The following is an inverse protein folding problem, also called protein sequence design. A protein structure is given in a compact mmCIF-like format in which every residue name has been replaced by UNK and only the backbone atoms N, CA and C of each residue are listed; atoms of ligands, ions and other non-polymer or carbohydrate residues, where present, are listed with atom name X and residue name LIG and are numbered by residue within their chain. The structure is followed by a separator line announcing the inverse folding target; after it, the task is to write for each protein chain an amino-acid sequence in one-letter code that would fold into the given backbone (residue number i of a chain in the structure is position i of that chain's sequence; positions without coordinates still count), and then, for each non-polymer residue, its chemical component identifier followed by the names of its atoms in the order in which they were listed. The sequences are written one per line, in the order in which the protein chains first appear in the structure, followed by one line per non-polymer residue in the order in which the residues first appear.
data_IF_981357497168
#
_entry.id   IF_981357497168
#
_cell.length_a   1.000
_cell.length_b   1.000
_cell.length_c   1.000
_cell.angle_alpha   90.00
_cell.angle_beta   90.00
_cell.angle_gamma   90.00
#
_symmetry.space_group_name_H-M   'P 1'
#
loop_
_entity.id
_entity.type
_entity.pdbx_description
1 polymer ?
#
# COMPACT_ATOMS: atom_id res chain seq x y z
N UNK A 1 11.25 10.97 -10.98
CA UNK A 1 11.03 9.78 -10.46
C UNK A 1 10.78 8.89 -12.01
N UNK A 2 11.27 7.76 -11.63
CA UNK A 2 10.93 6.72 -12.61
C UNK A 2 9.71 5.95 -12.48
N UNK A 3 8.76 6.30 -13.50
CA UNK A 3 7.13 6.30 -14.12
C UNK A 3 7.08 5.05 -13.72
N UNK A 4 6.47 4.58 -12.68
CA UNK A 4 5.79 3.47 -12.27
C UNK A 4 4.54 3.03 -13.21
N UNK A 5 4.88 2.02 -14.44
CA UNK A 5 3.77 1.92 -15.36
C UNK A 5 2.61 0.81 -14.64
N UNK A 6 1.47 0.69 -14.76
CA UNK A 6 0.41 -0.33 -14.82
C UNK A 6 0.29 -1.02 -15.71
N UNK A 7 0.16 -2.04 -15.80
CA UNK A 7 0.01 -2.93 -17.03
C UNK A 7 -1.41 -3.43 -17.25
N UNK A 8 -1.86 -2.67 -18.37
CA UNK A 8 -3.52 -3.32 -18.83
C UNK A 8 -3.64 -4.62 -18.71
N UNK A 9 -3.12 -5.75 -18.45
CA UNK A 9 -3.55 -6.78 -17.63
C UNK A 9 -4.19 -7.14 -16.55
N UNK A 10 -3.11 -6.72 -15.62
CA UNK A 10 -2.32 -7.03 -14.49
C UNK A 10 -3.34 -5.64 -13.19
N UNK A 11 -3.87 -4.26 -13.87
CA UNK A 11 -4.06 -3.79 -13.16
C UNK A 11 -3.25 -2.49 -12.26
N UNK A 12 -3.66 -1.39 -12.01
CA UNK A 12 -3.32 -0.79 -11.26
C UNK A 12 -4.11 -0.95 -9.46
N UNK A 13 -3.85 0.10 -8.82
CA UNK A 13 -4.48 0.43 -8.01
C UNK A 13 -5.86 0.99 -7.91
N UNK A 14 -7.20 -0.16 -7.86
CA UNK A 14 -8.42 0.40 -8.17
C UNK A 14 -8.59 -0.44 -9.76
N UNK A 15 -8.43 -1.28 -10.17
CA UNK A 15 -8.15 -2.04 -11.75
C UNK A 15 -9.61 -2.77 -11.26
N UNK A 16 -10.73 -2.82 -12.42
CA UNK A 16 -11.42 -3.61 -12.43
C UNK A 16 -11.41 -4.31 -13.56
N UNK A 17 -11.82 -6.08 -13.55
CA UNK A 17 -12.47 -6.33 -14.73
C UNK A 17 -13.65 -6.41 -14.96
N UNK A 18 -13.35 -5.51 -16.37
CA UNK A 18 -14.95 -5.93 -16.97
C UNK A 18 -15.31 -6.75 -17.82
N UNK A 19 -17.06 -6.75 -18.04
CA UNK A 19 -17.72 -8.17 -18.60
C UNK A 19 -17.24 -6.87 -20.48
N UNK A 20 -17.22 -7.36 -21.46
CA UNK A 20 -16.40 -7.38 -22.68
C UNK A 20 -17.99 -6.88 -23.19
N UNK A 21 -19.54 -7.19 -23.04
CA UNK A 21 -20.38 -6.45 -23.53
C UNK A 21 -21.24 -5.48 -22.74
N UNK A 22 -21.45 -5.62 -21.92
CA UNK A 22 -21.64 -4.53 -21.14
C UNK A 22 -21.06 -3.44 -20.35
N UNK A 23 -19.74 -3.76 -20.18
CA UNK A 23 -18.95 -2.74 -19.27
C UNK A 23 -18.98 -2.67 -18.12
N UNK A 24 -19.69 -3.38 -17.44
CA UNK A 24 -19.71 -3.60 -16.02
C UNK A 24 -18.92 -3.84 -15.46
N UNK A 25 -18.77 -3.86 -14.15
CA UNK A 25 -17.16 -4.12 -13.27
C UNK A 25 -17.83 -5.56 -12.19
N UNK A 26 -17.14 -6.33 -13.05
CA UNK A 26 -17.33 -7.83 -12.69
C UNK A 26 -16.50 -8.42 -11.25
N UNK A 27 -15.46 -7.90 -11.11
CA UNK A 27 -14.78 -7.85 -9.99
C UNK A 27 -13.28 -6.89 -9.92
N UNK A 28 -13.16 -6.44 -8.65
CA UNK A 28 -12.11 -6.06 -8.27
C UNK A 28 -10.49 -6.84 -8.52
N UNK A 29 -9.55 -5.76 -9.55
CA UNK A 29 -8.22 -6.57 -9.35
C UNK A 29 -7.45 -6.08 -8.35
N UNK A 30 -7.03 -7.15 -6.93
CA UNK A 30 -5.97 -6.59 -6.07
C UNK A 30 -4.87 -6.45 -6.66
N UNK A 31 -4.17 -5.13 -6.32
CA UNK A 31 -2.87 -5.04 -7.04
C UNK A 31 -1.54 -6.23 -6.05
N UNK A 32 -0.51 -6.95 -6.89
CA UNK A 32 0.48 -7.65 -6.46
C UNK A 32 1.01 -6.94 -5.47
N UNK A 33 0.81 -6.97 -3.68
CA UNK A 33 1.55 -6.08 -3.19
C UNK A 33 3.40 -7.07 -2.69
N UNK A 34 3.87 -6.01 -2.27
CA UNK A 34 5.30 -6.81 -2.26
C UNK A 34 5.95 -7.17 -0.83
N UNK A 35 4.39 -7.28 -0.14
CA UNK A 35 4.46 -7.27 1.23
C UNK A 35 3.50 -7.94 1.97
N UNK A 36 3.60 -8.71 2.68
CA UNK A 36 2.36 -9.62 3.59
C UNK A 36 1.03 -8.71 4.03
N UNK A 37 -0.18 -8.92 3.53
CA UNK A 37 -1.48 -8.52 4.08
C UNK A 37 -1.70 -7.97 5.50
N UNK A 38 -1.13 -8.93 6.13
CA UNK A 38 -1.12 -8.72 7.81
C UNK A 38 -0.52 -7.47 8.38
N UNK A 39 0.46 -6.87 7.15
CA UNK A 39 1.54 -5.68 7.44
C UNK A 39 0.10 -4.17 7.25
N UNK A 40 -1.12 -4.71 6.70
CA UNK A 40 -1.95 -3.86 6.97
C UNK A 40 -2.80 -3.56 7.57
N UNK A 41 -2.73 -4.47 9.20
CA UNK A 41 -3.52 -3.97 9.83
C UNK A 41 -2.76 -3.44 10.90
N UNK A 42 -3.32 -2.10 11.59
CA UNK A 42 -2.97 -1.02 12.28
C UNK A 42 -2.51 -1.68 13.86
N UNK A 43 -1.32 -1.78 14.11
CA UNK A 43 -1.00 -1.83 15.62
C UNK A 43 -1.44 -0.75 16.81
N UNK A 44 -1.61 0.04 16.64
CA UNK A 44 -2.46 1.05 17.34
C UNK A 44 -3.30 1.16 17.66
N UNK A 45 -3.84 1.50 19.35
CA UNK A 45 -5.80 1.08 19.63
C UNK A 45 -6.39 2.33 19.57
N UNK A 46 -5.67 3.26 18.62
CA UNK A 46 -6.46 4.18 18.11
C UNK A 46 -7.42 4.47 17.06
N UNK A 47 -8.81 4.79 17.69
CA UNK A 47 -9.89 4.32 16.55
C UNK A 47 -9.55 5.26 15.72
N UNK A 48 -9.72 4.79 13.43
CA UNK A 48 -9.33 5.57 12.90
C UNK A 48 -7.78 5.88 12.20
N UNK A 49 -6.94 5.05 13.08
CA UNK A 49 -5.72 4.62 12.38
C UNK A 49 -5.77 3.79 11.13
N UNK A 50 -5.07 4.06 10.00
CA UNK A 50 -4.80 3.75 9.31
C UNK A 50 -3.41 2.95 8.61
N UNK A 51 -2.96 2.46 8.03
CA UNK A 51 -1.20 1.85 7.11
C UNK A 51 -1.01 2.58 6.42
N UNK A 52 -0.04 3.36 6.07
CA UNK A 52 0.27 4.19 4.54
C UNK A 52 1.56 3.03 4.48
N UNK A 53 1.92 3.16 3.17
CA UNK A 53 3.39 2.73 2.44
C UNK A 53 3.35 3.68 1.35
N UNK A 54 4.95 3.63 1.49
CA UNK A 54 5.70 4.31 0.21
C UNK A 54 6.87 3.42 -0.32
N UNK A 55 7.28 3.29 -1.26
CA UNK A 55 8.14 2.91 -1.74
C UNK A 55 9.20 3.72 -1.68
N UNK A 56 10.54 3.30 -1.39
CA UNK A 56 11.95 4.34 -2.02
C UNK A 56 11.69 5.18 -3.35
N UNK A 57 12.10 5.86 -3.78
CA UNK A 57 12.40 6.43 -4.93
C UNK A 57 14.06 6.27 -5.63
N UNK A 58 14.89 5.93 -4.68
CA UNK A 58 15.87 5.48 -5.02
C UNK A 58 16.21 3.72 -5.88
N UNK A 59 17.37 4.06 -5.62
CA UNK A 59 18.30 2.49 -5.71
C UNK A 59 18.74 2.25 -4.53
N UNK A 60 18.43 1.09 -3.57
CA UNK A 60 18.90 0.36 -2.33
C UNK A 60 20.23 -0.51 -2.83
N UNK A 61 21.05 -0.37 -1.76
CA UNK A 61 22.54 -1.39 -1.79
C UNK A 61 21.89 -2.53 -2.70
N UNK A 62 21.02 -3.17 -2.51
CA UNK A 62 20.68 -4.21 -2.83
C UNK A 62 19.50 -4.87 -4.16
N UNK A 63 19.83 -4.91 -5.31
CA UNK A 63 19.25 -4.71 -6.63
C UNK A 63 17.43 -5.36 -6.25
N UNK A 64 17.83 -6.79 -5.99
CA UNK A 64 16.09 -7.79 -5.93
C UNK A 64 15.41 -6.98 -4.62
N UNK A 65 15.72 -6.23 -3.51
CA UNK A 65 15.40 -5.92 -2.43
C UNK A 65 14.38 -4.49 -2.86
N UNK A 66 13.66 -4.31 -2.24
CA UNK A 66 12.75 -3.17 -2.64
C UNK A 66 12.40 -2.84 -0.77
N UNK A 67 12.79 -1.23 -0.37
CA UNK A 67 12.65 -0.79 1.01
C UNK A 67 11.20 0.04 0.90
N UNK A 68 10.44 -0.59 1.19
CA UNK A 68 9.18 0.08 1.82
C UNK A 68 9.07 0.90 3.38
N UNK A 69 8.95 1.95 3.42
CA UNK A 69 8.57 2.57 4.68
C UNK A 69 7.12 2.61 5.18
N UNK A 70 6.59 2.09 6.06
CA UNK A 70 5.26 2.17 6.68
C UNK A 70 5.24 2.34 7.64
N UNK A 71 3.97 3.16 7.87
CA UNK A 71 3.77 4.28 9.25
C UNK A 71 2.39 4.03 9.59
N UNK A 72 1.45 4.40 10.76
CA UNK A 72 0.06 4.95 10.88
C UNK A 72 -0.22 6.03 11.15
N UNK A 73 -1.22 6.44 10.47
CA UNK A 73 -2.03 8.03 10.65
C UNK A 73 -3.16 7.47 10.34
N UNK A 74 -3.85 8.89 10.92
CA UNK A 74 -4.73 9.00 10.69
C UNK A 74 -5.35 9.24 9.13
N UNK A 75 -6.80 8.73 8.94
CA UNK A 75 -6.89 9.28 7.61
C UNK A 75 -7.22 10.80 7.59
N UNK A 76 -7.42 11.15 5.83
CA UNK A 76 -7.17 12.62 5.37
C UNK A 76 -8.06 13.07 6.21
N UNK A 77 -7.92 14.81 6.19
CA UNK A 77 -8.76 15.47 6.68
C UNK A 77 -9.26 15.05 7.75
N UNK A 78 -8.40 14.50 8.89
CA UNK A 78 -8.64 14.29 10.48
C UNK A 78 -8.25 15.12 11.43
N UNK A 79 -7.61 16.14 11.07
CA UNK A 79 -6.81 17.22 11.45
C UNK A 79 -7.29 17.74 11.82
N UNK A 80 -8.01 17.97 12.99
CA UNK A 80 -8.71 18.99 13.79
C UNK A 80 -8.68 18.95 15.64
N UNK A 81 -9.03 20.06 15.91
CA UNK A 81 -8.67 19.71 17.43
C UNK A 81 -9.43 18.85 18.07
N UNK A 82 -8.60 18.12 18.87
CA UNK A 82 -8.80 16.80 19.89
C UNK A 82 -8.53 16.97 21.03
N UNK A 83 -9.45 16.80 22.10
CA UNK A 83 -9.13 16.46 22.96
C UNK A 83 -8.22 15.57 23.59
N UNK A 84 -8.26 13.67 22.56
CA UNK A 84 -7.21 13.02 23.19
C UNK A 84 -6.25 13.00 21.95
N UNK A 85 -5.14 13.21 21.93
CA UNK A 85 -3.63 13.47 21.03
C UNK A 85 -3.49 11.36 20.79
N UNK A 86 -3.37 10.79 19.98
CA UNK A 86 -2.90 9.43 19.54
C UNK A 86 -1.42 9.27 20.30
N UNK A 87 -1.72 8.36 21.29
CA UNK A 87 0.08 7.93 20.99
C UNK A 87 0.77 8.37 20.47
N UNK A 88 2.19 8.35 20.03
CA UNK A 88 3.30 8.45 18.48
C UNK A 88 3.32 7.01 18.50
N UNK A 89 3.51 6.65 16.85
CA UNK A 89 3.23 5.32 16.37
C UNK A 89 4.65 5.10 16.14
N UNK A 90 5.49 3.73 15.60
CA UNK A 90 6.81 3.42 15.18
C UNK A 90 6.25 3.60 13.75
N UNK A 91 7.79 4.58 13.18
CA UNK A 91 7.53 4.49 11.48
C UNK A 91 9.08 3.04 11.09
N UNK A 92 8.18 1.86 10.52
CA UNK A 92 9.06 0.99 10.15
C UNK A 92 9.77 1.18 8.83
N UNK A 93 11.05 0.51 8.43
CA UNK A 93 11.35 0.91 7.39
C UNK A 93 11.51 -0.69 6.80
N UNK A 94 10.86 -1.55 5.95
CA UNK A 94 10.90 -2.98 5.44
C UNK A 94 11.76 -3.36 4.61
N UNK A 95 12.84 -4.10 4.15
CA UNK A 95 13.73 -4.72 3.13
C UNK A 95 12.49 -5.81 2.64
N UNK A 96 12.36 -5.84 1.88
CA UNK A 96 10.96 -6.93 1.05
C UNK A 96 11.71 -7.33 -0.52
N UNK A 97 11.90 -8.72 -0.39
CA UNK A 97 12.43 -9.53 -1.76
C UNK A 97 10.95 -9.70 -2.30
N UNK A 98 10.12 -9.09 -3.41
CA UNK A 98 9.33 -9.40 -3.95
C UNK A 98 9.31 -11.09 -3.84
N UNK A 99 8.22 -11.56 -3.88
CA UNK A 99 8.70 -13.34 -4.31
C UNK A 99 7.77 -13.18 -5.58
N UNK A 100 8.72 -13.52 -6.77
CA UNK A 100 8.27 -13.90 -7.65
C UNK A 100 6.77 -14.59 -8.14
N UNK A 101 6.04 -13.42 -8.45
CA UNK A 101 4.81 -13.82 -8.83
C UNK A 101 4.69 -15.19 -9.46
N UNK A 102 3.92 -16.47 -9.05
CA UNK A 102 3.88 -17.00 -9.98
C UNK A 102 3.38 -17.25 -11.07
N UNK A 103 4.09 -17.20 -12.69
CA UNK A 103 3.49 -17.05 -14.28
C UNK A 103 2.57 -17.28 -14.46
#
# INVERSE_FOLDING_TARGET
PPHRWYHARYGGWGASRLDETTLEAVETIEPPQPYPRELDTPVSGTPGMIVRWQADSGRGPEPDVVYMLRWETLESNRDMPRDVIPPPTELELYALRPALANR
#
